data_IF_684035367029
#
_entry.id   IF_684035367029
#
_cell.length_a   1.000
_cell.length_b   1.000
_cell.length_c   1.000
_cell.angle_alpha   90.00
_cell.angle_beta   90.00
_cell.angle_gamma   90.00
#
_symmetry.space_group_name_H-M   'P 1'
#
loop_
_entity.id
_entity.type
_entity.pdbx_description
1 polymer ?
#
# COMPACT_ATOMS: atom_id res chain seq x y z
N UNK A 1 -23.50 -53.22 -41.51
CA UNK A 1 -22.81 -52.03 -42.23
C UNK A 1 -23.19 -51.06 -40.73
N UNK A 2 -21.60 -50.32 -40.84
CA UNK A 2 -21.65 -49.16 -39.46
C UNK A 2 -21.54 -47.90 -39.96
N UNK A 3 -22.30 -47.13 -39.65
CA UNK A 3 -22.81 -46.05 -40.08
C UNK A 3 -21.43 -44.99 -38.73
N UNK A 4 -20.45 -44.70 -39.71
CA UNK A 4 -19.43 -43.92 -38.94
C UNK A 4 -20.03 -42.34 -38.80
N UNK A 5 -20.65 -41.71 -37.80
CA UNK A 5 -21.46 -40.82 -37.81
C UNK A 5 -20.10 -39.93 -36.95
N UNK A 6 -18.90 -39.14 -38.28
CA UNK A 6 -17.82 -38.45 -38.21
C UNK A 6 -18.79 -37.24 -37.29
N UNK A 7 -19.16 -36.93 -36.13
CA UNK A 7 -19.63 -35.90 -35.72
C UNK A 7 -18.04 -35.08 -35.27
N UNK A 8 -17.30 -34.29 -36.26
CA UNK A 8 -16.39 -33.49 -36.48
C UNK A 8 -17.11 -32.31 -35.23
N UNK A 9 -17.06 -32.57 -34.18
CA UNK A 9 -17.31 -30.96 -33.05
C UNK A 9 -15.85 -30.50 -33.11
N UNK A 10 -15.78 -28.92 -33.43
CA UNK A 10 -14.76 -28.46 -33.45
C UNK A 10 -14.99 -27.53 -32.17
N UNK A 11 -14.45 -28.58 -31.19
CA UNK A 11 -13.98 -28.04 -29.78
C UNK A 11 -13.03 -26.93 -29.86
N UNK A 12 -13.54 -25.51 -30.58
CA UNK A 12 -12.78 -24.40 -30.23
C UNK A 12 -12.60 -24.32 -29.30
N UNK A 13 -11.75 -25.05 -28.20
CA UNK A 13 -11.19 -24.02 -26.82
C UNK A 13 -10.87 -22.85 -27.34
N UNK A 14 -12.19 -21.82 -27.19
CA UNK A 14 -11.97 -20.70 -27.23
C UNK A 14 -10.87 -20.41 -26.72
N UNK A 15 -9.49 -20.00 -26.70
CA UNK A 15 -8.37 -19.56 -26.05
C UNK A 15 -9.09 -18.74 -25.31
N UNK A 16 -8.86 -19.29 -23.77
CA UNK A 16 -9.11 -18.60 -22.31
C UNK A 16 -8.16 -17.21 -22.20
N UNK A 17 -8.56 -16.60 -22.81
CA UNK A 17 -7.45 -15.15 -22.63
C UNK A 17 -7.66 -14.60 -20.98
N UNK A 18 -6.73 -15.06 -20.29
CA UNK A 18 -6.62 -14.98 -19.21
C UNK A 18 -6.12 -13.41 -18.93
N UNK A 19 -7.38 -12.78 -18.54
CA UNK A 19 -6.95 -11.42 -18.26
C UNK A 19 -6.11 -11.29 -17.02
N UNK A 20 -5.09 -10.53 -17.90
CA UNK A 20 -3.71 -10.61 -16.40
C UNK A 20 -4.62 -9.28 -15.17
N UNK A 21 -4.25 -9.89 -13.87
CA UNK A 21 -5.06 -9.35 -12.69
C UNK A 21 -4.04 -8.05 -13.28
N UNK A 22 -4.76 -6.59 -13.33
CA UNK A 22 -4.03 -5.40 -13.90
C UNK A 22 -4.12 -4.98 -12.20
N UNK A 23 -2.66 -5.21 -11.55
CA UNK A 23 -3.08 -4.76 -10.12
C UNK A 23 -2.98 -3.25 -9.76
N UNK A 24 -4.11 -2.51 -10.02
CA UNK A 24 -4.09 -0.60 -9.52
C UNK A 24 -3.76 -0.12 -8.66
N UNK A 25 -2.39 0.19 -8.93
CA UNK A 25 -1.67 0.90 -7.73
C UNK A 25 -3.05 1.35 -6.93
N UNK A 26 -3.57 1.08 -5.86
CA UNK A 26 -4.36 2.22 -5.11
C UNK A 26 -3.23 2.85 -4.60
N UNK A 27 -3.79 4.51 -4.84
CA UNK A 27 -2.83 6.05 -4.33
C UNK A 27 -3.89 5.48 -2.45
N UNK A 28 -3.15 5.52 -1.81
CA UNK A 28 -3.58 5.79 -0.06
C UNK A 28 -2.90 6.82 0.22
N UNK A 29 -3.55 7.76 0.65
CA UNK A 29 -3.00 9.10 1.40
C UNK A 29 -2.48 8.27 2.84
N UNK A 30 -1.18 8.81 3.65
CA UNK A 30 -0.72 7.95 4.15
C UNK A 30 -0.89 8.68 5.80
N UNK A 31 -1.43 9.44 6.00
CA UNK A 31 -2.76 10.26 7.16
C UNK A 31 -4.16 10.82 6.38
N UNK A 32 -4.77 10.31 8.08
CA UNK A 32 -6.19 10.68 7.71
C UNK A 32 -6.87 11.71 9.36
N UNK A 33 -6.64 12.89 9.10
CA UNK A 33 -6.60 13.75 10.10
C UNK A 33 -8.16 13.66 11.29
N UNK A 34 -9.18 12.71 10.57
CA UNK A 34 -10.17 12.04 11.03
C UNK A 34 -10.22 10.44 11.66
N UNK A 35 -9.40 10.26 11.81
CA UNK A 35 -9.49 8.91 12.63
C UNK A 35 -8.74 8.99 13.85
N UNK A 36 -9.94 8.66 14.17
CA UNK A 36 -9.89 8.84 16.23
C UNK A 36 -8.95 7.84 17.06
N UNK A 37 -8.55 6.77 15.79
CA UNK A 37 -7.70 5.12 16.89
C UNK A 37 -8.97 4.45 17.68
N UNK A 38 -8.36 3.40 18.10
CA UNK A 38 -8.91 3.11 18.92
C UNK A 38 -8.75 3.27 20.47
N UNK A 39 -9.44 3.90 21.26
CA UNK A 39 -8.97 4.57 22.02
C UNK A 39 -8.74 4.20 23.66
N UNK A 40 -8.24 3.07 23.32
CA UNK A 40 -7.72 1.82 24.62
C UNK A 40 -6.72 1.08 24.02
N UNK A 41 -5.99 1.30 23.08
CA UNK A 41 -4.63 0.80 22.34
C UNK A 41 -3.70 1.84 23.23
N UNK A 42 -2.31 1.32 23.96
CA UNK A 42 -1.53 1.59 24.43
C UNK A 42 -0.03 1.09 24.25
N UNK A 43 -0.06 0.51 22.72
CA UNK A 43 1.28 0.27 22.01
C UNK A 43 1.48 0.67 21.63
N UNK A 44 2.67 1.23 20.98
CA UNK A 44 3.66 2.62 20.42
C UNK A 44 2.81 2.96 18.95
N UNK A 45 1.65 1.91 18.53
CA UNK A 45 0.67 2.06 17.31
C UNK A 45 -0.18 3.18 16.88
N UNK A 46 -0.76 2.79 18.45
CA UNK A 46 -2.21 4.16 19.11
C UNK A 46 -1.74 5.67 18.13
N UNK A 47 -0.45 5.95 18.53
CA UNK A 47 -0.78 7.65 17.99
C UNK A 47 -0.53 7.60 16.94
N UNK A 48 -1.90 7.29 15.94
CA UNK A 48 -1.92 8.04 14.08
C UNK A 48 -2.59 9.69 14.21
N UNK A 49 -1.72 10.20 14.79
CA UNK A 49 -1.81 11.93 14.39
C UNK A 49 -1.05 12.22 13.18
N UNK A 50 -1.76 12.78 12.38
CA UNK A 50 -0.94 13.10 11.49
C UNK A 50 -0.30 14.47 11.87
N UNK A 51 1.57 13.67 11.87
CA UNK A 51 2.61 14.95 12.22
C UNK A 51 2.78 15.09 10.70
N UNK A 52 2.28 16.43 9.89
CA UNK A 52 3.13 16.89 8.69
C UNK A 52 4.19 17.85 8.91
N UNK A 53 4.48 18.03 10.11
CA UNK A 53 6.17 18.55 10.23
C UNK A 53 6.55 17.47 11.15
N UNK A 54 7.78 16.57 10.12
CA UNK A 54 8.40 15.87 10.87
C UNK A 54 9.47 16.43 11.64
N UNK A 55 9.88 17.60 11.76
CA UNK A 55 11.13 18.34 12.21
C UNK A 55 12.52 17.10 11.93
N UNK A 56 12.65 17.10 10.63
CA UNK A 56 14.02 16.25 10.24
C UNK A 56 13.84 14.37 10.79
N UNK A 57 12.59 14.18 11.27
CA UNK A 57 11.86 12.52 10.93
C UNK A 57 11.37 12.14 9.56
N UNK A 58 12.32 12.15 8.65
CA UNK A 58 11.76 12.43 7.44
C UNK A 58 12.13 10.58 6.76
N UNK A 59 12.82 9.99 7.75
CA UNK A 59 13.24 8.52 7.34
C UNK A 59 13.03 7.39 7.88
N UNK A 60 12.17 6.20 7.69
CA UNK A 60 11.91 5.27 8.57
C UNK A 60 10.13 4.81 8.30
N UNK A 61 9.70 4.32 9.57
CA UNK A 61 8.21 4.08 9.16
C UNK A 61 7.40 4.26 10.49
N UNK A 62 6.36 4.64 9.45
CA UNK A 62 5.21 4.49 11.05
C UNK A 62 3.50 3.29 10.66
N UNK A 63 2.86 3.30 11.84
CA UNK A 63 1.87 2.49 11.56
C UNK A 63 0.55 3.28 11.13
N UNK A 64 -0.36 3.07 10.19
CA UNK A 64 -1.58 3.24 9.54
C UNK A 64 -2.45 2.75 10.57
N UNK A 65 -3.42 2.77 11.12
CA UNK A 65 -4.50 1.89 11.78
C UNK A 65 -5.57 2.11 10.45
N UNK A 66 -5.64 3.12 9.72
CA UNK A 66 -6.87 3.11 8.98
C UNK A 66 -6.59 2.05 7.90
N UNK A 67 -5.48 1.32 7.52
CA UNK A 67 -4.96 0.85 6.43
C UNK A 67 -4.56 -0.46 6.78
N UNK A 68 -4.26 -0.41 8.35
CA UNK A 68 -3.44 -1.27 8.71
C UNK A 68 -2.14 -2.02 8.74
N UNK A 69 -0.93 -0.88 8.13
CA UNK A 69 -0.19 -1.09 7.02
C UNK A 69 1.38 -0.38 7.72
N UNK A 70 2.60 -0.52 7.68
CA UNK A 70 3.34 0.12 7.89
C UNK A 70 3.76 1.12 6.61
N UNK A 71 3.67 2.89 7.28
CA UNK A 71 3.97 3.92 5.94
C UNK A 71 5.39 3.65 6.17
N UNK A 72 6.00 4.26 4.77
CA UNK A 72 7.29 4.75 4.69
C UNK A 72 7.24 6.19 5.30
N UNK A 73 8.24 6.63 6.21
CA UNK A 73 7.88 8.11 6.25
C UNK A 73 8.48 9.15 5.18
N UNK A 74 7.65 10.21 5.32
CA UNK A 74 7.76 11.50 4.24
C UNK A 74 8.15 12.62 4.92
N UNK A 75 8.75 13.25 3.86
CA UNK A 75 8.91 15.38 4.61
C UNK A 75 7.30 15.45 5.01
N UNK A 76 6.59 15.15 4.66
CA UNK A 76 5.27 15.86 4.16
C UNK A 76 4.11 14.97 5.47
N UNK A 77 4.39 13.82 5.69
CA UNK A 77 3.96 12.90 6.65
C UNK A 77 4.64 11.57 7.33
N UNK A 78 4.74 11.85 8.52
CA UNK A 78 5.37 10.72 9.51
C UNK A 78 3.95 10.36 10.99
N UNK A 79 4.88 9.79 11.40
CA UNK A 79 4.41 9.38 12.90
C UNK A 79 4.43 9.69 13.61
N UNK A 80 4.07 9.99 14.82
CA UNK A 80 4.18 10.57 15.97
C UNK A 80 4.66 9.67 17.32
N UNK A 81 4.83 10.68 17.73
CA UNK A 81 5.70 9.53 19.24
C UNK A 81 6.38 8.48 19.40
N UNK A 82 5.47 7.74 20.25
CA UNK A 82 6.33 6.23 19.27
C UNK A 82 5.92 5.54 18.44
N UNK A 83 5.11 5.99 17.46
CA UNK A 83 4.18 5.38 16.39
C UNK A 83 5.18 6.20 15.25
N UNK A 84 6.85 5.95 15.72
CA UNK A 84 7.88 5.98 14.47
C UNK A 84 8.79 4.85 14.50
N UNK A 85 9.29 4.43 13.85
CA UNK A 85 10.31 3.14 14.09
C UNK A 85 11.26 3.67 12.51
N UNK A 86 12.29 3.12 12.94
CA UNK A 86 13.59 3.42 12.35
C UNK A 86 13.37 1.99 11.06
N UNK A 87 13.13 0.92 11.39
CA UNK A 87 13.25 -0.35 10.69
C UNK A 87 11.65 -0.92 10.33
N UNK A 88 11.49 -1.16 8.98
CA UNK A 88 10.18 -1.91 8.62
C UNK A 88 9.45 -2.93 9.32
N UNK A 89 10.48 -3.99 9.74
CA UNK A 89 10.84 -5.14 10.81
C UNK A 89 9.69 -4.99 11.62
N UNK A 90 10.51 -3.57 12.63
CA UNK A 90 9.97 -3.63 13.69
C UNK A 90 8.32 -2.91 13.93
N UNK A 91 8.23 -2.07 12.89
CA UNK A 91 6.95 -1.24 12.63
C UNK A 91 5.76 -2.84 12.37
N UNK A 92 6.05 -3.23 11.64
CA UNK A 92 5.50 -4.83 11.43
C UNK A 92 5.33 -5.46 12.16
N UNK A 93 6.21 -5.97 13.10
CA UNK A 93 6.24 -6.90 14.39
C UNK A 93 5.27 -5.87 15.27
N UNK A 94 5.84 -5.16 16.01
CA UNK A 94 5.12 -3.81 17.32
C UNK A 94 3.71 -3.35 16.79
N UNK A 95 3.38 -3.82 15.60
CA UNK A 95 1.77 -3.17 14.94
C UNK A 95 1.25 -3.86 14.56
N UNK A 96 1.61 -5.52 14.62
CA UNK A 96 1.10 -6.36 14.15
C UNK A 96 0.42 -6.71 12.44
N UNK A 97 1.07 -5.83 11.51
CA UNK A 97 0.93 -5.53 10.93
C UNK A 97 1.65 -6.59 9.46
N UNK A 98 1.08 -6.69 8.34
CA UNK A 98 1.42 -7.42 7.32
C UNK A 98 2.05 -7.04 5.97
N UNK A 99 1.84 -5.74 5.71
CA UNK A 99 1.67 -5.01 4.58
C UNK A 99 2.92 -3.35 4.99
N UNK A 100 3.53 -3.44 4.33
CA UNK A 100 3.81 -2.16 3.81
C UNK A 100 3.87 -1.07 2.87
N UNK A 101 3.49 0.40 3.38
CA UNK A 101 3.34 0.92 1.87
C UNK A 101 4.70 2.34 1.61
N UNK A 102 4.84 1.72 0.71
CA UNK A 102 6.35 2.64 0.33
C UNK A 102 5.97 3.57 -0.55
N UNK A 103 6.90 5.04 -0.43
CA UNK A 103 6.72 6.26 -1.08
C UNK A 103 6.89 5.62 -2.41
N UNK A 104 6.10 5.97 -3.05
CA UNK A 104 6.02 5.83 -4.55
C UNK A 104 6.79 7.74 -4.62
N UNK A 105 7.66 8.09 -4.57
CA UNK A 105 8.52 9.45 -5.64
C UNK A 105 8.03 9.68 -6.78
N UNK A 106 7.03 10.62 -6.74
CA UNK A 106 6.84 10.77 -7.98
C UNK A 106 7.66 10.66 -8.96
N UNK A 107 7.40 9.79 -10.31
CA UNK A 107 8.01 10.08 -11.09
C UNK A 107 8.80 11.53 -11.63
N UNK A 108 9.92 11.58 -11.20
CA UNK A 108 10.25 13.13 -11.72
C UNK A 108 9.49 12.98 -13.25
N UNK A 109 8.89 14.44 -13.87
CA UNK A 109 8.89 14.59 -14.93
C UNK A 109 9.72 15.60 -15.24
N UNK A 110 10.47 15.47 -16.00
CA UNK A 110 11.40 16.13 -16.53
C UNK A 110 10.51 17.36 -17.08
N UNK A 111 10.38 18.21 -15.97
CA UNK A 111 10.10 19.78 -16.47
C UNK A 111 10.68 20.59 -17.33
N UNK A 112 10.56 19.86 -19.04
CA UNK A 112 11.11 20.20 -20.55
C UNK A 112 11.06 22.02 -20.11
N UNK A 113 12.36 22.22 -20.79
CA UNK A 113 13.30 23.00 -21.23
C UNK A 113 12.24 23.90 -22.37
N UNK A 114 11.56 25.09 -22.24
CA UNK A 114 10.76 25.88 -23.26
C UNK A 114 9.73 26.51 -22.52
N UNK A 115 9.85 28.17 -22.90
CA UNK A 115 10.45 29.07 -23.87
C UNK A 115 10.93 30.29 -23.04
#
# INVERSE_FOLDING_TARGET
MRKEHLILLPLLFGLVIGGGQHHDKKRSNGCDPKYRGHGEDRSPCRDYKCQTQCNGRNSGWYYNGKHKACFAAGKEECGANENMFIDLQDCLKKCNATISVERINPPVYDEGEGW
#
